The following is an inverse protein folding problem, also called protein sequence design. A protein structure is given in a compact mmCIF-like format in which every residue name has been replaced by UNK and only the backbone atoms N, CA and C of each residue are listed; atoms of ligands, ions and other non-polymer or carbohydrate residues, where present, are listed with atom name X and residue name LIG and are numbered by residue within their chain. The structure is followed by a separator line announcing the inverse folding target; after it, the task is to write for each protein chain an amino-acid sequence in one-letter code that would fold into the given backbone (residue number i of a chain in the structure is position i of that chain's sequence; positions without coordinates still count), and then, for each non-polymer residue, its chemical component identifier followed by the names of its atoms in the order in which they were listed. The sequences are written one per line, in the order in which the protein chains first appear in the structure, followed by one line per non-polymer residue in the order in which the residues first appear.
data_IF_478580456818
#
_entry.id   IF_478580456818
#
_cell.length_a   1.000
_cell.length_b   1.000
_cell.length_c   1.000
_cell.angle_alpha   90.00
_cell.angle_beta   90.00
_cell.angle_gamma   90.00
#
_symmetry.space_group_name_H-M   'P 1'
#
loop_
_entity.id
_entity.type
_entity.pdbx_description
1 polymer ?
#
# COMPACT_ATOMS: atom_id res chain seq x y z
N UNK A 1 45.13 -10.51 30.51
CA UNK A 1 43.69 -11.39 30.96
C UNK A 1 44.20 -12.54 30.84
N UNK A 2 43.75 -13.48 32.24
CA UNK A 2 43.83 -14.82 32.28
C UNK A 2 42.01 -15.11 32.22
N UNK A 3 42.30 -16.02 31.39
CA UNK A 3 40.97 -16.72 30.88
C UNK A 3 40.40 -18.22 31.36
N UNK A 4 39.48 -18.22 32.16
CA UNK A 4 38.93 -19.41 32.96
C UNK A 4 37.95 -20.41 32.47
N UNK A 5 37.55 -21.75 32.21
CA UNK A 5 36.55 -22.64 31.88
C UNK A 5 34.67 -21.93 32.49
N UNK A 6 34.16 -20.94 31.31
CA UNK A 6 33.28 -19.97 31.63
C UNK A 6 31.68 -21.22 31.97
N UNK A 7 31.44 -22.26 31.14
CA UNK A 7 30.26 -22.36 30.93
C UNK A 7 30.17 -23.74 29.95
N UNK A 8 28.78 -24.82 29.79
CA UNK A 8 28.22 -25.24 28.70
C UNK A 8 26.63 -25.37 28.94
N UNK A 9 26.16 -25.38 28.00
CA UNK A 9 24.46 -25.48 27.67
C UNK A 9 24.17 -26.95 27.11
N UNK A 10 22.83 -27.03 27.68
CA UNK A 10 22.45 -28.17 26.39
C UNK A 10 20.63 -27.22 25.99
N UNK A 11 21.10 -26.85 24.58
CA UNK A 11 19.59 -25.60 24.48
C UNK A 11 18.72 -26.59 23.38
N UNK A 12 17.37 -26.83 23.71
CA UNK A 12 16.64 -26.85 23.08
C UNK A 12 15.41 -26.11 23.29
N UNK A 13 14.85 -24.96 21.99
CA UNK A 13 13.86 -24.63 21.95
C UNK A 13 13.48 -24.51 20.54
N UNK A 14 12.12 -25.41 20.40
CA UNK A 14 11.49 -25.60 19.55
C UNK A 14 10.55 -24.87 18.87
N UNK A 15 10.63 -23.40 19.80
CA UNK A 15 9.57 -22.22 19.33
C UNK A 15 10.55 -21.35 18.74
N UNK A 16 12.22 -21.02 18.87
CA UNK A 16 12.53 -20.35 18.27
C UNK A 16 13.84 -20.78 17.13
N UNK A 17 14.09 -20.02 16.39
CA UNK A 17 14.79 -20.31 15.04
C UNK A 17 16.36 -19.42 15.42
N UNK A 18 17.41 -20.17 16.44
CA UNK A 18 18.59 -19.55 16.54
C UNK A 18 19.97 -19.00 15.17
N UNK A 19 19.68 -18.08 14.91
CA UNK A 19 21.12 -18.05 14.26
C UNK A 19 22.47 -17.36 15.14
N UNK A 20 23.71 -17.78 15.24
CA UNK A 20 24.40 -17.28 15.45
C UNK A 20 25.42 -16.61 14.06
N UNK A 21 25.67 -15.33 14.57
CA UNK A 21 26.48 -14.45 13.73
C UNK A 21 27.74 -14.53 14.38
N UNK A 22 29.00 -14.66 13.48
CA UNK A 22 30.35 -14.62 14.11
C UNK A 22 30.75 -13.42 13.50
N UNK A 23 31.48 -12.40 14.41
CA UNK A 23 32.22 -10.77 14.43
C UNK A 23 33.46 -10.99 13.73
N UNK A 24 34.20 -10.44 12.82
CA UNK A 24 35.17 -10.44 12.22
C UNK A 24 36.39 -11.16 13.23
N UNK A 25 36.30 -10.26 14.41
CA UNK A 25 37.26 -10.39 15.69
C UNK A 25 36.59 -11.96 16.95
N UNK A 26 35.37 -12.66 16.16
CA UNK A 26 35.27 -14.15 16.31
C UNK A 26 33.90 -14.43 17.38
N UNK A 27 33.87 -12.63 17.93
CA UNK A 27 32.66 -12.95 18.99
C UNK A 27 31.48 -13.18 17.85
N UNK A 28 30.76 -14.27 18.89
CA UNK A 28 29.18 -14.89 18.91
C UNK A 28 28.18 -13.81 18.98
N UNK A 29 27.40 -13.64 18.00
CA UNK A 29 26.30 -12.50 18.54
C UNK A 29 24.85 -13.64 18.52
N UNK A 30 24.33 -14.15 19.14
CA UNK A 30 23.16 -14.95 19.15
C UNK A 30 22.10 -14.06 18.36
N UNK A 31 21.32 -14.37 17.74
CA UNK A 31 19.84 -13.67 17.04
C UNK A 31 18.71 -14.70 17.54
N UNK A 32 17.43 -14.29 18.38
CA UNK A 32 16.36 -15.01 18.11
C UNK A 32 15.70 -14.87 17.16
N UNK A 33 14.91 -15.90 16.07
CA UNK A 33 14.40 -15.36 15.27
C UNK A 33 12.63 -16.55 15.65
N UNK A 34 11.81 -16.43 14.73
CA UNK A 34 10.60 -17.10 15.17
C UNK A 34 10.81 -18.64 14.90
N UNK A 35 9.91 -19.13 15.26
CA UNK A 35 10.38 -20.94 14.83
C UNK A 35 9.93 -21.30 13.77
N UNK A 36 8.87 -20.23 12.87
CA UNK A 36 8.41 -20.76 11.23
C UNK A 36 9.67 -20.47 10.66
N UNK A 37 10.18 -19.88 10.50
CA UNK A 37 11.46 -19.14 9.74
C UNK A 37 12.77 -20.49 9.54
N UNK A 38 12.43 -21.16 10.48
CA UNK A 38 13.86 -22.89 10.64
C UNK A 38 13.84 -22.87 9.14
N UNK A 39 12.78 -23.01 8.06
CA UNK A 39 12.93 -23.29 6.73
C UNK A 39 13.64 -22.51 5.70
N UNK A 40 14.04 -21.34 6.20
CA UNK A 40 14.19 -20.02 5.45
C UNK A 40 15.92 -20.45 4.91
N UNK A 41 16.15 -20.05 3.80
CA UNK A 41 17.64 -20.32 3.49
C UNK A 41 18.59 -19.39 4.65
N UNK A 42 19.70 -19.91 4.70
CA UNK A 42 20.71 -19.05 5.17
C UNK A 42 21.07 -18.18 5.20
N UNK A 43 20.87 -17.36 3.48
CA UNK A 43 21.02 -15.79 3.57
C UNK A 43 19.42 -15.22 3.71
N UNK A 44 18.30 -15.48 3.84
CA UNK A 44 17.20 -15.22 4.36
C UNK A 44 17.17 -15.48 5.72
N UNK A 45 17.75 -15.87 6.92
CA UNK A 45 17.95 -16.15 7.94
C UNK A 45 18.92 -15.21 8.55
N UNK A 46 19.91 -14.95 7.64
CA UNK A 46 21.09 -13.52 7.78
C UNK A 46 20.86 -12.57 7.66
N UNK A 47 19.73 -12.30 6.79
CA UNK A 47 19.15 -11.06 6.43
C UNK A 47 18.14 -10.82 7.81
N UNK A 48 17.07 -11.61 8.16
CA UNK A 48 16.32 -11.37 9.34
C UNK A 48 17.48 -10.82 10.39
N UNK A 49 18.22 -11.66 10.83
CA UNK A 49 19.03 -12.00 12.06
C UNK A 49 19.74 -10.26 11.77
N UNK A 50 20.43 -9.58 10.69
CA UNK A 50 20.76 -8.31 10.27
C UNK A 50 19.57 -7.66 10.99
N UNK A 51 18.39 -7.69 10.47
CA UNK A 51 17.30 -6.38 10.84
C UNK A 51 16.64 -6.45 12.21
N UNK A 52 16.94 -7.77 12.99
CA UNK A 52 16.66 -7.64 14.27
C UNK A 52 17.57 -6.93 14.88
N UNK A 53 18.98 -6.99 14.60
CA UNK A 53 20.28 -6.85 15.70
C UNK A 53 19.89 -4.97 14.93
N UNK A 54 19.62 -4.48 13.88
CA UNK A 54 19.63 -3.10 13.46
C UNK A 54 18.49 -2.82 14.18
N UNK A 55 17.49 -3.05 14.40
CA UNK A 55 16.07 -2.59 15.11
C UNK A 55 16.40 -2.37 17.14
N UNK A 56 16.99 -3.64 17.19
CA UNK A 56 17.63 -3.12 18.93
C UNK A 56 18.44 -2.62 19.29
N UNK A 57 19.82 -2.07 17.63
CA UNK A 57 20.81 -1.14 18.20
C UNK A 57 20.47 0.39 17.78
N UNK A 58 19.26 0.69 17.21
CA UNK A 58 18.61 1.65 16.49
C UNK A 58 17.25 2.05 16.07
N UNK A 59 16.75 1.50 17.62
CA UNK A 59 14.78 1.72 17.53
C UNK A 59 14.44 2.97 16.86
N UNK A 60 15.25 4.17 17.21
CA UNK A 60 14.43 5.45 16.76
C UNK A 60 14.67 5.58 15.31
N UNK A 61 15.50 5.42 14.59
CA UNK A 61 16.21 4.65 13.45
C UNK A 61 15.09 4.04 12.64
N UNK A 62 15.47 2.49 12.90
CA UNK A 62 14.20 1.84 12.17
C UNK A 62 13.02 2.49 12.30
N UNK A 63 12.17 2.66 13.54
CA UNK A 63 10.84 3.35 13.30
C UNK A 63 10.92 4.73 12.87
N UNK A 64 11.67 5.52 12.51
CA UNK A 64 11.76 6.72 11.63
C UNK A 64 11.52 6.37 10.12
N UNK A 65 12.31 5.35 9.87
CA UNK A 65 12.02 5.06 8.55
C UNK A 65 11.16 4.21 8.24
N UNK A 66 10.73 3.64 9.04
CA UNK A 66 8.90 2.78 8.37
C UNK A 66 7.96 3.92 8.63
N UNK A 67 8.12 4.69 9.60
CA UNK A 67 7.54 6.23 9.56
C UNK A 67 7.23 7.18 8.33
N UNK A 68 8.18 7.32 8.33
CA UNK A 68 8.55 8.32 6.15
C UNK A 68 8.21 7.08 5.23
N UNK A 69 8.41 6.08 5.13
CA UNK A 69 7.98 5.13 4.07
C UNK A 69 6.13 5.35 3.94
N UNK A 70 5.60 5.05 5.61
CA UNK A 70 4.27 4.96 5.51
C UNK A 70 4.08 6.35 4.99
N UNK A 71 4.30 7.81 5.30
CA UNK A 71 4.10 8.65 4.91
C UNK A 71 3.89 9.23 3.56
N UNK A 72 5.18 8.71 3.21
CA UNK A 72 5.57 8.73 1.28
C UNK A 72 3.92 7.99 0.58
N UNK A 73 3.89 6.19 1.29
CA UNK A 73 2.37 5.91 0.80
C UNK A 73 0.94 6.78 0.87
N UNK A 74 0.91 7.22 2.45
CA UNK A 74 0.09 8.07 2.21
C UNK A 74 -0.09 9.08 1.18
N UNK A 75 0.86 10.31 1.49
CA UNK A 75 1.02 11.28 0.61
C UNK A 75 0.66 11.02 -1.15
N UNK A 76 0.83 9.28 -1.23
CA UNK A 76 0.69 9.20 -3.05
C UNK A 76 -0.79 8.76 -2.84
N UNK A 77 -1.70 8.00 -1.56
CA UNK A 77 -2.79 8.12 -1.75
C UNK A 77 -3.84 8.85 -1.93
N UNK A 78 -3.25 10.35 -1.54
CA UNK A 78 -3.95 11.44 -1.24
C UNK A 78 -3.62 12.02 -2.76
N UNK A 79 -2.49 12.09 -3.14
CA UNK A 79 -2.64 12.66 -4.85
C UNK A 79 -3.34 11.80 -5.55
N UNK A 80 -3.81 10.84 -5.21
CA UNK A 80 -4.62 9.60 -6.37
C UNK A 80 -5.95 9.81 -6.09
N UNK A 81 -6.86 10.48 -4.70
CA UNK A 81 -7.81 10.40 -4.57
C UNK A 81 -8.15 11.96 -4.83
N UNK A 82 -7.23 12.86 -4.73
CA UNK A 82 -7.57 14.69 -5.80
C UNK A 82 -7.73 13.92 -7.13
N UNK A 83 -6.80 13.43 -7.83
CA UNK A 83 -7.04 13.48 -8.99
C UNK A 83 -7.89 12.59 -9.55
N UNK A 84 -8.76 11.41 -8.74
CA UNK A 84 -10.01 10.73 -8.76
C UNK A 84 -11.08 11.65 -8.71
N UNK A 85 -10.98 12.97 -7.78
CA UNK A 85 -12.29 13.70 -7.20
C UNK A 85 -12.63 14.68 -8.64
N UNK A 86 -10.84 15.61 -9.04
CA UNK A 86 -11.08 16.09 -10.36
C UNK A 86 -11.46 15.09 -11.89
N UNK A 87 -10.98 14.28 -11.99
CA UNK A 87 -11.52 13.53 -13.05
C UNK A 87 -13.31 13.22 -12.86
N UNK A 88 -13.62 12.59 -11.95
CA UNK A 88 -15.20 12.81 -11.60
C UNK A 88 -15.95 14.12 -11.74
N UNK A 89 -15.26 15.28 -11.10
CA UNK A 89 -15.81 16.63 -11.43
C UNK A 89 -15.70 16.92 -12.90
N UNK A 90 -14.50 16.74 -13.60
CA UNK A 90 -14.23 16.91 -14.96
C UNK A 90 -15.76 16.23 -16.24
N UNK A 91 -15.57 14.71 -15.46
CA UNK A 91 -16.27 13.67 -16.00
C UNK A 91 -18.21 14.26 -16.20
N UNK A 92 -18.34 14.92 -14.79
CA UNK A 92 -19.95 15.64 -14.33
C UNK A 92 -20.00 17.01 -15.13
N UNK A 93 -18.86 17.78 -15.62
CA UNK A 93 -19.45 18.64 -16.15
C UNK A 93 -19.87 18.55 -17.32
N UNK A 94 -18.66 17.71 -18.37
CA UNK A 94 -18.74 17.56 -19.67
C UNK A 94 -19.88 16.62 -19.35
N UNK A 95 -20.54 15.60 -18.65
CA UNK A 95 -21.96 15.26 -19.14
C UNK A 95 -22.92 15.90 -18.92
N UNK A 96 -22.77 16.47 -18.32
CA UNK A 96 -23.69 18.11 -17.64
C UNK A 96 -23.87 18.77 -19.42
N UNK A 97 -23.49 19.26 -20.01
CA UNK A 97 -22.62 19.91 -21.41
C UNK A 97 -22.85 19.49 -22.24
N UNK A 98 -22.98 17.93 -22.46
CA UNK A 98 -23.01 17.06 -23.77
C UNK A 98 -24.59 17.01 -23.52
N UNK A 99 -25.41 16.70 -22.42
CA UNK A 99 -26.75 16.69 -22.24
C UNK A 99 -27.70 18.01 -22.39
N UNK A 100 -26.94 18.97 -22.26
CA UNK A 100 -27.47 20.26 -22.28
C UNK A 100 -27.17 20.84 -24.00
N UNK A 101 -26.11 20.15 -24.90
CA UNK A 101 -26.02 19.96 -26.08
C UNK A 101 -27.25 19.60 -27.04
N UNK A 102 -27.28 17.69 -26.63
CA UNK A 102 -27.95 16.84 -26.95
C UNK A 102 -30.22 17.48 -26.90
N UNK A 103 -30.13 17.95 -25.99
CA UNK A 103 -31.43 18.61 -25.42
C UNK A 103 -31.19 19.76 -26.51
N UNK A 104 -31.00 21.01 -26.45
CA UNK A 104 -30.86 21.41 -27.90
C UNK A 104 -31.08 21.25 -29.22
N UNK A 105 -30.25 20.03 -29.75
CA UNK A 105 -30.49 19.75 -30.72
C UNK A 105 -32.22 19.19 -31.01
N UNK A 106 -32.18 18.21 -29.76
CA UNK A 106 -33.62 17.36 -29.73
C UNK A 106 -35.20 18.55 -29.85
N UNK A 107 -34.73 19.83 -29.18
CA UNK A 107 -35.64 20.64 -29.16
C UNK A 107 -35.81 21.20 -30.49
N UNK A 108 -34.45 21.40 -31.25
CA UNK A 108 -34.36 22.04 -32.77
C UNK A 108 -35.04 21.41 -34.07
N UNK A 109 -34.92 19.67 -33.22
CA UNK A 109 -35.61 19.09 -34.15
C UNK A 109 -37.56 19.05 -34.22
N UNK A 110 -37.55 18.82 -32.74
CA UNK A 110 -39.19 18.90 -32.78
C UNK A 110 -39.66 20.04 -32.90
N UNK A 111 -39.20 21.12 -33.28
CA UNK A 111 -39.58 22.72 -33.97
C UNK A 111 -39.89 22.37 -34.62
N UNK A 112 -38.76 21.74 -35.66
CA UNK A 112 -39.15 21.31 -37.34
C UNK A 112 -40.27 21.15 -37.66
N UNK A 113 -40.94 19.72 -36.51
CA UNK A 113 -41.79 18.83 -36.88
C UNK A 113 -40.70 17.76 -37.16
N UNK A 114 -40.14 17.60 -37.55
CA UNK A 114 -39.18 15.78 -37.30
C UNK A 114 -39.52 14.95 -36.35
N UNK A 115 -39.25 15.50 -34.97
CA UNK A 115 -39.67 14.75 -34.20
C UNK A 115 -41.27 15.04 -33.75
N UNK A 116 -42.22 13.82 -33.22
CA UNK A 116 -43.20 14.02 -32.39
C UNK A 116 -43.23 13.85 -30.95
N UNK A 117 -44.77 14.20 -30.36
CA UNK A 117 -44.72 13.82 -28.40
C UNK A 117 -44.04 12.33 -28.31
N UNK A 118 -44.33 11.29 -29.08
CA UNK A 118 -43.98 10.46 -28.74
C UNK A 118 -42.89 9.62 -28.75
N UNK A 119 -42.08 9.74 -30.04
CA UNK A 119 -40.89 9.86 -29.84
C UNK A 119 -39.90 10.91 -28.78
N UNK A 120 -40.16 11.54 -28.50
CA UNK A 120 -39.32 12.26 -27.16
C UNK A 120 -39.76 11.81 -26.16
N UNK A 121 -41.13 11.28 -25.62
CA UNK A 121 -40.94 10.49 -24.63
C UNK A 121 -40.48 9.38 -24.33
N UNK A 122 -40.21 8.26 -25.40
CA UNK A 122 -39.18 7.37 -25.71
C UNK A 122 -37.54 7.97 -25.33
N UNK A 123 -37.45 8.94 -25.41
CA UNK A 123 -36.34 9.38 -25.00
C UNK A 123 -36.07 10.08 -24.04
N UNK A 124 -36.55 9.51 -22.88
CA UNK A 124 -36.65 9.80 -21.78
C UNK A 124 -36.33 11.40 -21.55
N UNK A 125 -36.72 12.30 -22.17
CA UNK A 125 -36.27 13.94 -21.91
C UNK A 125 -37.10 14.49 -21.32
N UNK A 126 -38.25 13.84 -21.23
CA UNK A 126 -39.57 14.53 -19.67
C UNK A 126 -39.40 13.09 -18.77
N UNK A 127 -38.67 12.78 -18.26
CA UNK A 127 -37.99 12.26 -16.76
C UNK A 127 -38.51 13.06 -15.97
N UNK A 128 -39.90 13.05 -15.55
CA UNK A 128 -40.46 13.44 -14.68
C UNK A 128 -39.21 13.84 -13.18
N UNK A 129 -39.25 14.81 -12.85
CA UNK A 129 -38.63 15.19 -10.82
C UNK A 129 -39.91 15.38 -10.19
#
# INVERSE_FOLDING_TARGET
MKFEFHSKSLEYDPDLTKVILTTAEGGNVPVYLSADLINLTNQELFEKALDTIYEVNFPMRAENEKFNTMGEKIAQVDDAIDRVNSVAQDVKELSATSRGAFLKVMMKLYEKEVLTDEEMEELGLFDEE
#
